data_IF_245593744742
#
_entry.id   IF_245593744742
#
_cell.length_a   1.000
_cell.length_b   1.000
_cell.length_c   1.000
_cell.angle_alpha   90.00
_cell.angle_beta   90.00
_cell.angle_gamma   90.00
#
_symmetry.space_group_name_H-M   'P 1'
#
loop_
_entity.id
_entity.type
_entity.pdbx_description
1 polymer ?
#
# COMPACT_ATOMS: atom_id res chain seq x y z
N UNK A 1 -12.99 -33.40 0.91
CA UNK A 1 -13.12 -32.73 -0.45
C UNK A 1 -14.13 -33.17 -0.68
N UNK A 2 -15.16 -31.35 -0.94
CA UNK A 2 -16.61 -31.19 -1.47
C UNK A 2 -16.92 -31.77 -2.70
N UNK A 3 -16.64 -32.50 -3.68
CA UNK A 3 -16.88 -33.21 -4.69
C UNK A 3 -16.67 -34.52 -4.74
N UNK A 4 -17.19 -35.07 -5.42
CA UNK A 4 -16.52 -36.50 -5.99
C UNK A 4 -15.84 -36.28 -7.17
N UNK A 5 -14.64 -37.16 -6.82
CA UNK A 5 -13.11 -37.15 -7.35
C UNK A 5 -13.16 -38.44 -8.20
N UNK A 6 -12.28 -37.86 -9.12
CA UNK A 6 -11.60 -38.69 -10.35
C UNK A 6 -11.59 -40.47 -9.75
N UNK A 7 -12.23 -41.43 -10.90
CA UNK A 7 -12.20 -42.65 -10.33
C UNK A 7 -10.43 -43.21 -11.15
N UNK A 8 -10.32 -42.35 -11.78
CA UNK A 8 -8.29 -43.06 -12.81
C UNK A 8 -7.46 -43.50 -11.38
N UNK A 9 -7.07 -42.67 -10.78
CA UNK A 9 -6.71 -43.13 -9.26
C UNK A 9 -7.40 -42.67 -8.20
N UNK A 10 -6.37 -43.10 -7.02
CA UNK A 10 -6.58 -42.71 -5.68
C UNK A 10 -5.95 -41.32 -5.75
N UNK A 11 -4.83 -41.11 -6.31
CA UNK A 11 -4.14 -39.76 -6.33
C UNK A 11 -4.81 -38.74 -7.24
N UNK A 12 -5.56 -39.21 -7.57
CA UNK A 12 -6.51 -38.32 -8.87
C UNK A 12 -7.45 -37.01 -8.31
N UNK A 13 -7.53 -35.84 -7.84
CA UNK A 13 -8.23 -34.70 -6.73
C UNK A 13 -9.28 -34.16 -8.04
N UNK A 14 -9.15 -35.07 -9.36
CA UNK A 14 -10.38 -33.76 -10.36
C UNK A 14 -11.14 -34.02 -9.72
N UNK A 15 -12.06 -33.12 -10.21
CA UNK A 15 -13.76 -33.30 -10.46
C UNK A 15 -14.41 -34.30 -11.32
N UNK A 16 -14.86 -35.10 -11.44
CA UNK A 16 -15.34 -36.30 -11.90
C UNK A 16 -16.34 -35.72 -12.90
N UNK A 17 -16.70 -35.82 -13.80
CA UNK A 17 -17.44 -35.71 -14.98
C UNK A 17 -18.15 -37.08 -15.02
N UNK A 18 -19.81 -36.25 -14.87
CA UNK A 18 -20.89 -37.51 -14.67
C UNK A 18 -21.42 -37.82 -16.12
N UNK A 19 -21.56 -39.14 -16.95
CA UNK A 19 -21.82 -40.71 -15.68
C UNK A 19 -20.27 -40.85 -15.61
N UNK A 20 -19.26 -40.48 -16.60
CA UNK A 20 -17.92 -41.46 -17.02
C UNK A 20 -17.24 -41.50 -15.77
N UNK A 21 -17.70 -40.75 -14.25
CA UNK A 21 -17.08 -40.90 -13.23
C UNK A 21 -15.39 -40.65 -13.56
N UNK A 22 -14.84 -39.96 -14.35
CA UNK A 22 -13.51 -39.48 -14.72
C UNK A 22 -13.61 -37.57 -14.71
N UNK A 23 -12.40 -37.17 -14.30
CA UNK A 23 -12.12 -35.78 -14.60
C UNK A 23 -11.64 -35.91 -16.40
N UNK A 24 -11.94 -34.50 -16.76
CA UNK A 24 -12.08 -34.09 -18.24
C UNK A 24 -10.60 -34.51 -18.49
N UNK A 25 -9.82 -34.73 -17.44
CA UNK A 25 -8.21 -34.65 -18.02
C UNK A 25 -8.70 -36.26 -18.32
N UNK A 26 -8.63 -37.34 -17.84
CA UNK A 26 -8.42 -38.69 -17.94
C UNK A 26 -9.90 -39.61 -18.62
N UNK A 27 -10.35 -38.39 -19.33
CA UNK A 27 -12.11 -38.77 -20.00
C UNK A 27 -11.41 -39.40 -21.43
N UNK A 28 -11.71 -40.73 -22.20
CA UNK A 28 -11.00 -41.26 -23.21
C UNK A 28 -11.44 -39.97 -24.27
N UNK A 29 -11.06 -40.23 -25.27
CA UNK A 29 -11.22 -38.95 -26.51
C UNK A 29 -12.27 -39.04 -26.95
N UNK A 30 -13.26 -39.59 -26.76
CA UNK A 30 -14.66 -39.94 -27.74
C UNK A 30 -15.72 -38.88 -26.48
N UNK A 31 -14.99 -39.33 -25.13
CA UNK A 31 -16.12 -38.66 -24.30
C UNK A 31 -15.86 -37.25 -23.82
N UNK A 32 -14.23 -36.94 -24.29
CA UNK A 32 -13.99 -35.52 -24.03
C UNK A 32 -14.44 -34.88 -25.16
N UNK A 33 -15.07 -35.32 -26.36
CA UNK A 33 -14.89 -34.49 -27.06
C UNK A 33 -16.64 -34.17 -27.12
N UNK A 34 -16.88 -35.10 -26.73
CA UNK A 34 -18.84 -35.46 -26.21
C UNK A 34 -19.16 -33.96 -25.18
N UNK A 35 -18.16 -34.42 -23.97
CA UNK A 35 -18.00 -33.18 -23.47
C UNK A 35 -18.04 -32.16 -23.44
N UNK A 36 -16.96 -31.69 -24.47
CA UNK A 36 -16.70 -30.26 -24.60
C UNK A 36 -17.59 -29.55 -25.59
N UNK A 37 -17.99 -30.58 -26.69
CA UNK A 37 -19.55 -30.36 -27.51
C UNK A 37 -20.65 -29.97 -26.04
N UNK A 38 -20.87 -30.52 -25.34
CA UNK A 38 -21.73 -29.96 -24.37
C UNK A 38 -21.65 -28.75 -23.78
N UNK A 39 -20.59 -28.21 -24.20
CA UNK A 39 -20.09 -26.86 -23.19
C UNK A 39 -20.41 -25.63 -24.15
N UNK A 40 -21.27 -24.56 -23.77
CA UNK A 40 -22.17 -23.86 -24.39
C UNK A 40 -21.60 -22.38 -23.67
N UNK A 41 -21.16 -21.20 -24.46
CA UNK A 41 -21.04 -19.95 -23.93
C UNK A 41 -22.06 -19.56 -22.54
N UNK A 42 -21.22 -18.87 -21.48
CA UNK A 42 -22.20 -18.48 -20.33
C UNK A 42 -22.40 -19.84 -19.37
N UNK A 43 -21.99 -20.78 -19.69
CA UNK A 43 -22.41 -21.95 -18.59
C UNK A 43 -21.45 -22.27 -17.83
N UNK A 44 -21.65 -23.28 -16.72
CA UNK A 44 -20.41 -23.28 -15.58
C UNK A 44 -19.31 -24.48 -16.47
N UNK A 45 -18.41 -23.82 -15.83
CA UNK A 45 -16.74 -24.52 -16.42
C UNK A 45 -16.40 -25.14 -14.56
N UNK A 46 -16.26 -26.34 -14.36
CA UNK A 46 -15.49 -27.19 -13.40
C UNK A 46 -14.37 -27.80 -13.70
N UNK A 47 -13.25 -27.28 -13.53
CA UNK A 47 -12.34 -27.88 -13.58
C UNK A 47 -11.58 -28.03 -12.06
N UNK A 48 -11.99 -28.37 -10.82
CA UNK A 48 -11.14 -28.11 -9.79
C UNK A 48 -10.46 -29.75 -9.32
N UNK A 49 -9.48 -29.59 -8.91
CA UNK A 49 -8.46 -30.43 -8.53
C UNK A 49 -8.10 -31.69 -9.96
N UNK A 50 -8.31 -30.93 -10.82
CA UNK A 50 -7.65 -31.58 -12.47
C UNK A 50 -6.85 -30.89 -13.10
N UNK A 51 -5.97 -31.51 -13.19
CA UNK A 51 -4.27 -31.86 -13.90
C UNK A 51 -4.46 -31.00 -14.93
N UNK A 52 -4.83 -30.15 -15.88
CA UNK A 52 -4.96 -29.43 -17.00
C UNK A 52 -3.73 -29.08 -18.05
N UNK A 53 -3.31 -29.35 -18.89
CA UNK A 53 -2.55 -29.27 -19.53
C UNK A 53 -2.77 -27.50 -20.85
N UNK A 54 -1.97 -27.18 -21.38
CA UNK A 54 -2.58 -26.22 -22.00
C UNK A 54 -3.18 -26.89 -23.60
N UNK A 55 -3.15 -27.85 -24.01
CA UNK A 55 -3.97 -28.27 -24.92
C UNK A 55 -5.21 -28.48 -24.44
N UNK A 56 -5.61 -29.10 -23.29
CA UNK A 56 -6.84 -28.81 -22.74
C UNK A 56 -7.58 -27.90 -22.45
N UNK A 57 -6.89 -27.21 -21.32
CA UNK A 57 -7.26 -25.63 -21.82
C UNK A 57 -7.60 -24.76 -22.60
N UNK A 58 -7.00 -24.96 -24.09
CA UNK A 58 -7.04 -23.70 -24.80
C UNK A 58 -8.54 -24.52 -25.54
N UNK A 59 -8.50 -25.93 -25.71
CA UNK A 59 -9.62 -26.81 -26.27
C UNK A 59 -10.90 -26.43 -25.62
N UNK A 60 -11.26 -26.31 -24.30
CA UNK A 60 -12.31 -25.98 -23.42
C UNK A 60 -12.80 -24.60 -23.56
N UNK A 61 -11.96 -23.70 -23.87
CA UNK A 61 -12.09 -21.91 -24.21
C UNK A 61 -12.67 -22.25 -24.94
N UNK A 62 -12.29 -22.45 -26.61
CA UNK A 62 -12.68 -22.63 -27.50
C UNK A 62 -13.86 -23.53 -27.78
N UNK A 63 -14.51 -24.45 -26.85
CA UNK A 63 -15.49 -25.22 -26.57
C UNK A 63 -16.56 -24.00 -26.01
N UNK A 64 -16.13 -23.28 -25.28
CA UNK A 64 -16.78 -22.14 -24.32
C UNK A 64 -17.39 -21.14 -25.19
N UNK A 65 -16.66 -20.82 -26.32
CA UNK A 65 -16.78 -19.97 -27.07
C UNK A 65 -16.05 -18.25 -26.72
N UNK A 66 -15.45 -18.53 -26.29
CA UNK A 66 -14.24 -18.12 -25.06
C UNK A 66 -15.48 -17.40 -24.64
N UNK A 67 -16.37 -17.34 -23.93
CA UNK A 67 -17.03 -16.72 -23.12
C UNK A 67 -17.82 -18.16 -22.25
N UNK A 68 -16.67 -18.51 -20.98
CA UNK A 68 -17.51 -19.44 -19.90
C UNK A 68 -18.24 -18.28 -19.14
N UNK A 69 -19.22 -19.30 -18.34
CA UNK A 69 -20.14 -18.78 -17.30
C UNK A 69 -19.16 -18.52 -15.77
N UNK A 70 -19.84 -19.46 -14.78
CA UNK A 70 -18.83 -19.26 -13.80
C UNK A 70 -18.07 -20.46 -13.96
N UNK A 71 -17.02 -20.65 -13.64
CA UNK A 71 -15.72 -20.97 -13.79
C UNK A 71 -14.82 -21.50 -12.37
N UNK A 72 -15.19 -22.91 -12.13
CA UNK A 72 -13.91 -23.20 -10.93
C UNK A 72 -12.79 -24.20 -11.10
N UNK A 73 -11.72 -23.83 -10.53
CA UNK A 73 -10.43 -23.93 -10.88
C UNK A 73 -9.78 -24.57 -9.37
N UNK A 74 -10.36 -24.56 -8.72
CA UNK A 74 -9.89 -24.65 -6.93
C UNK A 74 -9.54 -25.44 -6.73
N UNK A 75 -8.59 -25.57 -6.62
CA UNK A 75 -7.42 -26.50 -6.32
C UNK A 75 -6.59 -27.53 -7.92
N UNK A 76 -6.86 -27.01 -8.99
CA UNK A 76 -6.18 -27.30 -10.23
C UNK A 76 -4.95 -27.24 -10.36
N UNK A 77 -4.45 -27.96 -10.88
CA UNK A 77 -3.22 -27.79 -11.71
C UNK A 77 -2.38 -27.53 -13.08
N UNK A 78 -2.08 -26.63 -13.26
CA UNK A 78 -1.90 -26.40 -15.05
C UNK A 78 -0.14 -26.76 -15.00
N UNK A 79 -0.34 -27.30 -15.81
CA UNK A 79 1.43 -28.15 -16.21
C UNK A 79 1.89 -27.39 -17.71
N UNK A 80 0.66 -26.61 -18.61
CA UNK A 80 1.02 -26.21 -19.21
C UNK A 80 1.14 -24.88 -19.34
N UNK A 81 1.52 -23.81 -20.76
CA UNK A 81 0.90 -22.40 -20.40
C UNK A 81 0.00 -22.28 -20.53
N UNK A 82 -1.11 -21.04 -19.69
CA UNK A 82 -2.00 -20.96 -20.06
C UNK A 82 -2.20 -19.43 -20.36
N UNK A 83 -2.65 -19.74 -21.59
CA UNK A 83 -2.54 -17.89 -22.42
C UNK A 83 -4.07 -17.83 -22.53
N UNK A 84 -5.26 -16.91 -21.62
CA UNK A 84 -6.61 -16.66 -22.38
C UNK A 84 -6.58 -15.05 -22.58
N UNK A 85 -5.86 -14.61 -24.05
CA UNK A 85 -5.65 -13.54 -24.29
C UNK A 85 -7.54 -13.03 -24.65
N UNK A 86 -7.95 -11.80 -23.57
CA UNK A 86 -9.75 -11.25 -24.23
C UNK A 86 -10.71 -12.20 -23.95
N UNK A 87 -10.02 -13.54 -23.10
CA UNK A 87 -11.44 -14.60 -22.75
C UNK A 87 -12.54 -13.21 -21.67
N UNK A 88 -13.57 -14.00 -22.13
CA UNK A 88 -14.80 -12.96 -21.19
C UNK A 88 -15.31 -13.91 -20.43
N UNK A 89 -15.18 -14.09 -18.89
CA UNK A 89 -15.84 -14.58 -17.79
C UNK A 89 -17.53 -14.65 -17.76
N UNK A 90 -18.42 -14.98 -17.61
CA UNK A 90 -19.52 -14.07 -17.50
C UNK A 90 -19.74 -13.84 -16.11
N UNK A 91 -19.46 -15.17 -15.15
CA UNK A 91 -19.56 -15.25 -13.69
C UNK A 91 -18.47 -15.22 -12.90
N UNK A 92 -18.15 -15.72 -11.87
CA UNK A 92 -17.14 -15.53 -10.69
C UNK A 92 -16.25 -17.02 -11.45
N UNK A 93 -15.12 -16.96 -11.26
CA UNK A 93 -14.03 -17.53 -11.23
C UNK A 93 -13.38 -17.57 -9.84
N UNK A 94 -12.82 -18.87 -9.49
CA UNK A 94 -12.63 -19.35 -8.33
C UNK A 94 -11.44 -19.73 -9.06
N UNK A 95 -9.98 -19.77 -8.43
CA UNK A 95 -8.64 -20.40 -8.70
C UNK A 95 -8.15 -20.81 -7.32
N UNK A 96 -8.82 -20.76 -6.30
CA UNK A 96 -8.42 -21.03 -4.90
C UNK A 96 -7.37 -22.30 -4.96
N UNK A 97 -6.09 -22.33 -4.12
CA UNK A 97 -4.99 -22.94 -3.87
C UNK A 97 -5.01 -23.23 -5.37
N UNK A 98 -5.13 -23.00 -6.35
CA UNK A 98 -4.60 -23.09 -7.82
C UNK A 98 -2.67 -23.50 -7.76
N UNK A 99 -2.98 -24.22 -9.18
CA UNK A 99 -1.18 -24.09 -9.22
C UNK A 99 -0.63 -23.90 -10.69
N UNK A 100 -0.04 -22.99 -11.05
CA UNK A 100 0.67 -22.28 -12.43
C UNK A 100 2.15 -23.29 -12.62
N UNK A 101 1.97 -24.11 -13.07
CA UNK A 101 3.61 -24.83 -13.13
C UNK A 101 4.56 -23.77 -14.43
N UNK A 102 3.87 -23.29 -15.51
CA UNK A 102 4.52 -22.71 -16.10
C UNK A 102 3.61 -20.71 -16.17
N UNK A 103 4.05 -20.34 -17.30
CA UNK A 103 3.16 -18.66 -17.80
C UNK A 103 1.75 -18.97 -17.39
N UNK A 104 1.30 -18.16 -16.62
CA UNK A 104 -0.29 -17.66 -16.92
C UNK A 104 -0.50 -16.29 -16.37
N UNK A 105 -1.06 -16.36 -18.26
CA UNK A 105 -1.67 -14.82 -19.13
C UNK A 105 -2.79 -14.65 -19.17
N UNK A 106 -3.76 -13.86 -18.81
CA UNK A 106 -5.18 -13.45 -18.77
C UNK A 106 -4.71 -11.75 -19.57
N UNK A 107 -4.31 -11.28 -20.23
CA UNK A 107 -4.17 -10.28 -20.95
C UNK A 107 -5.04 -10.24 -21.93
N UNK A 108 -5.38 -8.66 -21.35
CA UNK A 108 -6.93 -8.28 -22.01
C UNK A 108 -8.49 -8.89 -21.36
N UNK A 109 -8.55 -9.55 -20.67
CA UNK A 109 -9.15 -10.88 -20.23
C UNK A 109 -10.24 -9.91 -19.68
N UNK A 110 -11.81 -10.33 -19.65
CA UNK A 110 -12.46 -9.66 -18.52
C UNK A 110 -13.60 -10.57 -17.50
N UNK A 111 -13.88 -10.27 -16.63
CA UNK A 111 -14.69 -11.06 -15.73
C UNK A 111 -15.52 -9.95 -15.12
N UNK A 112 -16.93 -10.78 -15.56
CA UNK A 112 -18.15 -9.93 -15.21
C UNK A 112 -18.50 -10.04 -13.52
N UNK A 113 -17.96 -11.20 -13.07
CA UNK A 113 -18.07 -11.75 -11.22
C UNK A 113 -16.86 -11.47 -10.69
N UNK A 114 -16.71 -11.86 -9.96
CA UNK A 114 -15.96 -11.64 -8.55
C UNK A 114 -14.86 -12.51 -9.46
N UNK A 115 -13.50 -12.54 -8.72
CA UNK A 115 -12.53 -13.42 -9.31
C UNK A 115 -11.49 -14.07 -7.36
N UNK A 116 -11.17 -15.40 -7.30
CA UNK A 116 -10.56 -15.51 -6.49
C UNK A 116 -9.30 -16.47 -6.92
N UNK A 117 -8.47 -15.85 -5.86
CA UNK A 117 -7.26 -17.00 -6.41
C UNK A 117 -6.08 -16.92 -4.68
N UNK A 118 -7.06 -17.17 -4.08
CA UNK A 118 -6.56 -17.50 -2.97
C UNK A 118 -5.46 -18.46 -2.91
N UNK A 119 -4.15 -18.26 -2.16
CA UNK A 119 -3.44 -19.35 -1.94
C UNK A 119 -2.77 -20.38 -2.96
N UNK A 120 -3.27 -19.45 -4.31
CA UNK A 120 -2.58 -19.33 -5.66
C UNK A 120 -1.22 -19.53 -5.98
N UNK A 121 -0.55 -20.30 -6.49
CA UNK A 121 0.54 -20.70 -6.58
C UNK A 121 0.80 -20.85 -8.33
N UNK A 122 1.81 -19.42 -8.37
CA UNK A 122 2.38 -18.89 -9.99
C UNK A 122 3.93 -19.73 -9.92
N UNK A 123 4.36 -20.76 -10.50
CA UNK A 123 5.88 -20.63 -10.21
C UNK A 123 6.83 -19.85 -11.39
N UNK A 124 6.03 -19.66 -12.52
CA UNK A 124 6.21 -18.68 -13.34
C UNK A 124 5.93 -16.90 -13.53
N UNK A 125 5.83 -16.46 -14.82
CA UNK A 125 5.00 -15.14 -14.80
C UNK A 125 3.62 -15.42 -14.72
N UNK A 126 3.23 -14.31 -14.00
CA UNK A 126 1.28 -14.29 -13.59
C UNK A 126 0.80 -12.75 -14.35
N UNK A 127 0.27 -12.85 -15.56
CA UNK A 127 -0.10 -11.81 -16.06
C UNK A 127 -1.70 -11.32 -15.97
N UNK A 128 -1.74 -10.23 -15.33
CA UNK A 128 -2.94 -9.38 -15.50
C UNK A 128 -3.43 -8.05 -16.54
N UNK A 129 -2.22 -8.06 -17.01
CA UNK A 129 -2.03 -6.79 -17.82
C UNK A 129 -3.17 -6.47 -18.88
N UNK A 130 -3.32 -5.13 -18.72
CA UNK A 130 -4.97 -4.89 -19.22
C UNK A 130 -6.44 -5.82 -18.95
N UNK A 131 -6.08 -6.49 -18.15
CA UNK A 131 -7.53 -7.10 -17.28
C UNK A 131 -8.57 -5.83 -16.87
N UNK A 132 -9.88 -6.37 -16.92
CA UNK A 132 -11.25 -5.56 -16.63
C UNK A 132 -11.86 -6.86 -15.49
N UNK A 133 -11.84 -6.05 -14.60
CA UNK A 133 -12.70 -6.79 -13.38
C UNK A 133 -13.67 -6.07 -12.64
N UNK A 134 -14.80 -6.72 -12.68
CA UNK A 134 -16.03 -5.65 -11.98
C UNK A 134 -16.61 -6.14 -10.99
N UNK A 135 -15.64 -7.38 -10.50
CA UNK A 135 -16.35 -7.75 -9.49
C UNK A 135 -15.21 -7.55 -8.39
N UNK A 136 -14.88 -7.99 -7.29
CA UNK A 136 -13.73 -8.00 -6.13
C UNK A 136 -12.97 -8.85 -6.66
N UNK A 137 -11.24 -8.77 -6.72
CA UNK A 137 -10.34 -10.16 -6.88
C UNK A 137 -9.45 -9.86 -5.47
N UNK A 138 -9.47 -11.15 -5.48
CA UNK A 138 -8.38 -11.81 -3.85
C UNK A 138 -7.19 -12.91 -4.53
N UNK A 139 -6.53 -11.74 -4.29
CA UNK A 139 -4.88 -12.60 -4.60
C UNK A 139 -4.09 -12.82 -3.22
N UNK A 140 -5.38 -13.08 -1.62
CA UNK A 140 -4.84 -13.40 -0.69
C UNK A 140 -3.63 -14.72 -0.30
N UNK A 141 -2.78 -14.34 0.24
CA UNK A 141 -1.97 -15.67 0.18
C UNK A 141 -1.28 -15.98 -1.16
N UNK A 142 -1.37 -15.68 -2.22
CA UNK A 142 -0.55 -16.37 -3.48
C UNK A 142 0.44 -15.68 -3.57
N UNK A 143 0.85 -16.95 -3.88
CA UNK A 143 3.10 -16.70 -4.11
C UNK A 143 2.98 -16.50 -5.74
N UNK A 144 4.01 -15.26 -5.68
CA UNK A 144 3.85 -15.10 -7.55
C UNK A 144 5.67 -15.20 -7.49
N UNK A 145 6.42 -16.70 -7.80
CA UNK A 145 7.48 -16.77 -7.82
C UNK A 145 8.64 -15.95 -8.75
N UNK A 146 7.98 -15.43 -10.16
CA UNK A 146 8.64 -14.93 -11.00
C UNK A 146 7.67 -13.36 -10.97
N UNK A 147 7.44 -12.20 -12.32
CA UNK A 147 7.33 -11.42 -12.27
C UNK A 147 5.64 -11.67 -12.49
N UNK A 148 4.92 -10.43 -11.87
CA UNK A 148 3.58 -10.26 -11.82
C UNK A 148 3.19 -8.63 -11.96
N UNK A 149 2.61 -8.79 -13.61
CA UNK A 149 2.16 -7.87 -14.28
C UNK A 149 0.59 -7.83 -14.14
N UNK A 150 0.04 -6.48 -13.70
CA UNK A 150 -0.79 -6.11 -13.69
C UNK A 150 -1.14 -4.64 -13.84
N UNK A 151 -0.08 -3.77 -14.90
CA UNK A 151 -0.49 -2.83 -15.68
C UNK A 151 -1.42 -2.80 -16.38
N UNK A 152 -1.70 -1.30 -16.47
CA UNK A 152 -3.57 -1.40 -17.28
C UNK A 152 -4.39 -1.57 -16.72
N UNK A 153 -4.29 -2.43 -15.68
CA UNK A 153 -5.64 -3.50 -14.86
C UNK A 153 -6.92 -2.40 -14.30
N UNK A 154 -8.07 -2.61 -14.48
CA UNK A 154 -9.01 -2.52 -13.77
C UNK A 154 -9.80 -2.96 -12.96
N UNK A 155 -10.12 -2.77 -11.68
CA UNK A 155 -10.48 -3.79 -10.50
C UNK A 155 -11.79 -2.45 -10.19
N UNK A 156 -12.75 -3.12 -10.69
CA UNK A 156 -13.99 -2.28 -10.31
C UNK A 156 -14.66 -2.21 -8.53
N UNK A 157 -14.79 -3.14 -7.88
CA UNK A 157 -14.83 -3.08 -6.38
C UNK A 157 -13.92 -3.32 -5.74
N UNK A 158 -12.89 -3.94 -6.40
CA UNK A 158 -11.37 -4.13 -5.46
C UNK A 158 -10.40 -4.98 -5.81
N UNK A 159 -9.22 -5.06 -4.95
CA UNK A 159 -8.04 -5.79 -5.04
C UNK A 159 -7.77 -6.11 -3.73
N UNK A 160 -8.02 -7.49 -3.18
CA UNK A 160 -7.01 -7.97 -2.27
C UNK A 160 -5.64 -8.62 -2.30
N UNK A 161 -4.34 -8.07 -1.74
CA UNK A 161 -3.49 -9.45 -1.39
C UNK A 161 -2.88 -9.57 -0.59
N UNK A 162 -3.76 -9.61 0.34
CA UNK A 162 -3.26 -9.59 1.87
C UNK A 162 -2.48 -11.20 2.02
N UNK A 163 -1.21 -10.19 2.58
CA UNK A 163 -0.33 -11.88 3.20
C UNK A 163 0.49 -12.49 1.57
N UNK A 164 0.22 -12.33 0.60
CA UNK A 164 1.02 -12.49 -0.66
C UNK A 164 1.86 -11.87 -0.64
N UNK A 165 2.69 -13.20 -1.85
CA UNK A 165 4.55 -12.94 -2.54
C UNK A 165 4.50 -12.59 -3.04
N UNK A 166 5.41 -11.66 -3.54
CA UNK A 166 6.35 -11.22 -4.78
C UNK A 166 7.53 -11.58 -4.91
N UNK A 167 7.48 -12.54 -5.52
CA UNK A 167 9.09 -13.02 -5.52
C UNK A 167 9.81 -12.22 -6.38
N UNK A 168 9.49 -11.91 -7.30
CA UNK A 168 9.61 -11.49 -8.63
C UNK A 168 9.60 -9.48 -8.45
N UNK A 169 9.95 -9.17 -10.02
CA UNK A 169 8.91 -7.80 -10.15
C UNK A 169 7.33 -8.08 -9.98
N UNK A 170 6.70 -6.56 -9.10
CA UNK A 170 5.58 -6.67 -9.35
C UNK A 170 5.43 -4.99 -9.86
N UNK A 171 4.37 -5.14 -11.27
CA UNK A 171 4.09 -4.23 -11.47
C UNK A 171 2.49 -3.86 -11.74
N UNK A 172 1.82 -2.54 -11.14
CA UNK A 172 0.77 -1.94 -11.08
C UNK A 172 0.84 -0.73 -12.04
N UNK A 173 1.26 -0.23 -12.70
CA UNK A 173 1.32 0.77 -13.85
C UNK A 173 0.65 1.24 -14.50
N UNK A 174 -0.36 2.46 -14.18
CA UNK A 174 -1.90 3.17 -14.48
C UNK A 174 -2.67 1.68 -14.39
N UNK A 175 -2.50 1.43 -13.18
CA UNK A 175 -3.67 0.68 -12.52
C UNK A 175 -4.66 1.69 -12.27
N UNK A 176 -6.11 1.18 -12.46
CA UNK A 176 -7.62 1.43 -11.42
C UNK A 176 -8.03 0.81 -10.72
N UNK A 177 -7.91 1.47 -9.37
CA UNK A 177 -8.09 0.50 -7.99
C UNK A 177 -9.81 1.53 -7.54
N UNK A 178 -10.78 1.11 -8.26
CA UNK A 178 -12.35 1.60 -7.71
C UNK A 178 -12.49 1.59 -6.63
N UNK A 179 -12.53 0.03 -6.39
CA UNK A 179 -12.85 -0.37 -4.79
C UNK A 179 -11.54 -0.03 -4.07
N UNK A 180 -10.49 0.65 -4.19
CA UNK A 180 -9.54 0.39 -3.32
C UNK A 180 -8.54 -0.83 -3.41
N UNK A 181 -7.22 -1.17 -3.11
CA UNK A 181 -6.49 -2.10 -2.91
C UNK A 181 -5.71 -2.39 -1.66
N UNK A 182 -5.68 -3.37 -0.98
CA UNK A 182 -5.11 -4.16 -0.05
C UNK A 182 -3.55 -4.76 -0.11
N UNK A 183 -2.54 -4.38 0.37
CA UNK A 183 -1.61 -5.59 0.29
C UNK A 183 -0.86 -5.18 2.15
N UNK A 184 -2.15 -5.84 2.14
CA UNK A 184 -1.52 -5.66 4.15
C UNK A 184 -0.83 -6.93 4.33
N UNK A 185 0.35 -6.92 4.72
CA UNK A 185 1.28 -7.69 5.14
C UNK A 185 1.73 -8.08 3.77
N UNK A 186 2.09 -7.72 2.52
CA UNK A 186 2.64 -8.37 1.29
C UNK A 186 3.77 -8.17 1.63
N UNK A 187 4.29 -9.08 0.86
CA UNK A 187 6.28 -9.18 0.63
C UNK A 187 6.44 -9.24 -0.99
N UNK A 188 6.81 -7.95 -0.81
CA UNK A 188 7.39 -7.63 -2.32
C UNK A 188 9.12 -8.13 -2.20
N UNK A 189 9.85 -9.34 -2.95
CA UNK A 189 11.22 -9.49 -2.77
C UNK A 189 11.94 -8.68 -3.27
N UNK A 190 11.29 -8.10 -4.83
CA UNK A 190 12.58 -6.94 -5.70
C UNK A 190 11.03 -6.04 -5.86
N UNK A 191 11.92 -5.23 -6.63
CA UNK A 191 11.43 -3.31 -7.24
C UNK A 191 10.10 -3.49 -7.40
N UNK A 192 9.12 -3.17 -6.40
CA UNK A 192 7.40 -2.53 -6.84
C UNK A 192 7.31 -1.55 -7.44
N UNK A 193 6.85 -1.65 -8.71
CA UNK A 193 6.32 -0.32 -9.77
C UNK A 193 4.76 -0.12 -9.51
N UNK A 194 4.45 0.55 -8.62
CA UNK A 194 3.26 1.62 -8.46
C UNK A 194 2.82 3.03 -8.82
N UNK A 195 3.66 3.23 -10.29
CA UNK A 195 3.16 4.26 -11.01
C UNK A 195 1.83 4.37 -11.47
N UNK A 196 1.32 6.43 -11.30
CA UNK A 196 0.24 6.48 -11.79
C UNK A 196 -1.12 5.45 -11.86
N UNK A 197 -0.91 5.08 -10.52
CA UNK A 197 -2.12 4.43 -9.65
C UNK A 197 -3.61 4.94 -9.33
N UNK A 198 -4.47 5.16 -9.90
CA UNK A 198 -5.26 5.14 -9.46
C UNK A 198 -6.26 5.03 -7.92
N UNK A 199 -7.09 5.84 -7.18
CA UNK A 199 -7.66 4.90 -6.12
C UNK A 199 -6.86 4.71 -5.11
N UNK A 200 -7.46 4.18 -4.31
CA UNK A 200 -7.28 4.14 -2.69
C UNK A 200 -6.54 2.80 -2.93
N UNK A 201 -4.86 2.79 -1.88
CA UNK A 201 -4.20 2.18 -2.05
C UNK A 201 -3.31 1.60 -0.72
N UNK A 202 -3.19 0.79 0.23
CA UNK A 202 -2.89 0.31 1.40
C UNK A 202 -2.01 -0.55 1.02
N UNK A 203 -0.73 -0.54 2.03
CA UNK A 203 0.60 -1.25 2.44
C UNK A 203 0.86 -1.55 3.59
N UNK A 204 -0.27 -1.26 4.32
CA UNK A 204 0.25 -1.28 6.15
C UNK A 204 0.80 -2.51 6.37
N UNK A 205 1.85 -2.48 7.22
CA UNK A 205 2.41 -3.45 7.48
C UNK A 205 3.33 -4.45 6.36
N UNK A 206 2.90 -3.98 4.92
CA UNK A 206 3.95 -4.56 4.12
C UNK A 206 5.54 -4.69 4.14
N UNK A 207 6.16 -5.55 3.46
CA UNK A 207 7.67 -5.44 3.47
C UNK A 207 8.13 -5.47 1.99
N UNK A 208 9.06 -4.68 1.76
CA UNK A 208 9.21 -4.07 0.31
C UNK A 208 10.83 -4.61 0.88
N UNK A 209 11.10 -5.62 0.22
CA UNK A 209 12.77 -6.15 0.05
C UNK A 209 13.67 -5.02 -0.85
N UNK A 210 13.06 -5.09 -2.49
CA UNK A 210 13.29 -4.13 -2.99
C UNK A 210 13.15 -2.46 -2.87
N UNK A 211 13.23 -1.66 -4.35
CA UNK A 211 13.03 -0.61 -4.37
C UNK A 211 11.15 -0.43 -4.52
N UNK A 212 10.61 0.75 -4.24
CA UNK A 212 9.39 0.64 -3.54
C UNK A 212 8.78 2.18 -4.59
N UNK A 213 8.46 1.82 -5.72
CA UNK A 213 7.67 3.78 -6.40
C UNK A 213 6.42 3.46 -6.36
N UNK A 214 6.02 4.50 -5.22
CA UNK A 214 4.04 4.51 -4.89
C UNK A 214 3.94 5.54 -5.76
N UNK A 215 2.69 6.18 -6.39
CA UNK A 215 2.10 6.83 -6.76
C UNK A 215 0.57 6.55 -7.07
N UNK A 216 -0.33 7.36 -6.17
CA UNK A 216 -1.65 6.76 -6.32
C UNK A 216 -2.48 8.50 -6.03
N UNK A 217 -3.58 8.02 -6.19
CA UNK A 217 -4.52 8.92 -6.66
C UNK A 217 -5.83 8.82 -5.19
N UNK A 218 -6.02 9.43 -4.07
CA UNK A 218 -6.92 9.83 -3.44
C UNK A 218 -6.56 9.37 -1.59
N UNK A 219 -5.98 8.04 -1.52
CA UNK A 219 -5.66 7.87 0.07
C UNK A 219 -4.21 6.55 -0.55
N UNK A 220 -3.07 6.98 0.35
CA UNK A 220 -1.87 5.83 0.44
C UNK A 220 -1.66 5.75 1.71
N UNK A 221 -2.19 4.46 2.22
CA UNK A 221 -1.55 4.09 3.53
C UNK A 221 -0.19 3.38 3.54
N UNK A 222 1.04 3.15 3.95
CA UNK A 222 1.91 2.15 4.27
C UNK A 222 2.20 1.88 5.92
N UNK A 223 1.29 2.21 6.99
CA UNK A 223 1.70 2.49 7.94
C UNK A 223 2.54 0.86 8.14
N UNK A 224 3.60 1.53 9.37
CA UNK A 224 4.33 0.34 9.94
C UNK A 224 4.60 -0.59 8.78
N UNK A 225 4.54 0.12 7.57
CA UNK A 225 5.59 -1.15 6.28
C UNK A 225 6.89 -0.57 6.92
N UNK A 226 7.94 -1.78 6.02
CA UNK A 226 9.25 -1.91 6.12
C UNK A 226 9.66 -1.84 4.54
N UNK A 227 10.87 -0.78 4.74
CA UNK A 227 11.42 -0.97 3.13
C UNK A 227 12.89 -0.86 3.23
N UNK A 228 13.63 -2.12 2.53
CA UNK A 228 15.00 -2.30 2.65
C UNK A 228 15.66 -1.11 1.89
N UNK A 229 15.09 -1.22 0.66
CA UNK A 229 15.64 -0.15 -0.30
C UNK A 229 14.83 1.02 -0.37
N UNK A 230 15.08 1.50 -1.54
CA UNK A 230 14.30 3.13 -1.95
C UNK A 230 12.85 3.47 -1.58
N UNK A 231 12.88 4.15 -1.00
CA UNK A 231 11.36 4.21 -0.75
C UNK A 231 10.71 5.81 -1.82
N UNK A 232 10.44 5.73 -2.40
CA UNK A 232 9.86 6.68 -3.52
C UNK A 232 8.48 6.77 -3.72
N UNK A 233 7.58 8.28 -2.69
CA UNK A 233 6.32 8.46 -2.89
C UNK A 233 5.98 9.81 -3.67
N UNK A 234 5.40 9.58 -4.87
CA UNK A 234 5.05 10.58 -5.33
C UNK A 234 3.32 10.86 -5.50
N UNK A 235 2.63 12.07 -4.76
CA UNK A 235 1.32 11.86 -4.79
C UNK A 235 0.72 13.51 -5.19
N UNK A 236 -0.24 13.50 -5.67
CA UNK A 236 -0.85 14.67 -5.86
C UNK A 236 -2.55 14.37 -5.46
N UNK A 237 -2.64 15.77 -4.68
CA UNK A 237 -4.39 15.36 -4.10
C UNK A 237 -4.93 14.19 -3.05
N UNK A 238 -3.30 13.71 -2.57
CA UNK A 238 -3.65 12.65 -1.87
C UNK A 238 -3.60 12.78 -0.18
N UNK A 239 -4.20 11.99 0.42
CA UNK A 239 -3.70 11.43 2.03
C UNK A 239 -2.56 10.46 2.20
N UNK A 240 -1.69 10.49 2.58
CA UNK A 240 -1.21 9.81 3.04
C UNK A 240 -0.86 9.52 4.52
N UNK A 241 -0.91 7.95 4.97
CA UNK A 241 -0.64 7.60 6.43
C UNK A 241 0.89 6.95 6.32
N UNK A 242 1.93 7.53 6.93
CA UNK A 242 3.23 7.17 6.88
C UNK A 242 3.65 6.30 8.18
N UNK A 243 2.62 6.03 9.08
CA UNK A 243 2.61 6.24 10.86
C UNK A 243 3.86 4.73 10.69
N UNK A 244 4.89 4.66 11.68
CA UNK A 244 5.33 3.89 11.87
C UNK A 244 5.77 3.29 11.43
N UNK A 245 6.40 3.71 9.40
CA UNK A 245 6.84 3.17 8.66
C UNK A 245 8.63 3.23 8.93
N UNK A 246 9.11 2.28 8.44
CA UNK A 246 10.85 2.15 8.49
C UNK A 246 11.53 1.77 7.69
N UNK A 247 12.49 2.84 7.05
CA UNK A 247 12.82 2.50 5.87
C UNK A 247 14.88 2.68 5.61
N UNK A 248 15.25 1.52 5.41
CA UNK A 248 16.93 1.54 6.03
C UNK A 248 17.29 2.62 4.50
N UNK A 249 16.81 2.32 2.91
CA UNK A 249 16.94 2.69 2.70
C UNK A 249 16.52 4.43 1.83
N UNK A 250 17.16 5.29 1.05
CA UNK A 250 16.48 6.60 0.71
C UNK A 250 15.20 6.87 0.94
N UNK A 251 14.57 7.58 1.39
CA UNK A 251 13.17 8.08 1.13
C UNK A 251 13.12 9.24 0.36
N UNK A 252 11.95 9.25 -0.33
CA UNK A 252 11.96 10.28 -1.41
C UNK A 252 10.30 10.56 -1.05
N UNK A 253 9.76 11.76 -0.76
CA UNK A 253 8.14 11.78 -0.73
C UNK A 253 7.86 13.02 -1.42
N UNK A 254 7.14 13.15 -2.18
CA UNK A 254 6.72 14.22 -3.26
C UNK A 254 5.31 14.60 -2.80
N UNK A 255 5.01 15.63 -2.21
CA UNK A 255 3.48 15.97 -2.50
C UNK A 255 2.89 16.78 -2.55
N UNK A 256 1.80 17.46 -3.81
CA UNK A 256 0.91 17.84 -4.37
C UNK A 256 -0.14 17.94 -3.84
N UNK A 257 -0.32 19.59 -3.36
CA UNK A 257 -1.95 19.58 -2.55
C UNK A 257 -1.94 18.45 -1.67
N UNK A 258 -1.12 17.59 -0.80
CA UNK A 258 -1.35 16.76 -0.16
C UNK A 258 -0.93 16.75 1.13
N UNK A 259 -1.62 15.98 1.79
CA UNK A 259 -0.92 15.68 3.46
C UNK A 259 -1.07 14.63 3.85
N UNK A 260 0.48 14.55 4.69
CA UNK A 260 1.31 13.31 5.30
C UNK A 260 1.22 13.42 6.64
N UNK A 261 1.80 12.22 7.17
CA UNK A 261 1.71 11.73 8.31
C UNK A 261 2.84 10.52 8.72
N UNK A 262 3.83 11.69 9.41
CA UNK A 262 5.27 10.16 9.24
C UNK A 262 5.51 10.17 11.01
N UNK A 263 3.89 10.24 11.82
CA UNK A 263 4.62 9.52 12.96
C UNK A 263 4.83 8.18 13.58
N UNK A 264 6.14 8.12 14.42
CA UNK A 264 6.86 7.32 14.61
C UNK A 264 7.76 6.01 13.57
N UNK A 265 7.85 7.44 12.33
CA UNK A 265 8.79 6.88 11.20
C UNK A 265 10.04 6.71 12.02
N UNK A 266 10.70 5.51 11.37
CA UNK A 266 12.06 5.04 11.13
C UNK A 266 13.24 5.07 9.80
N UNK A 267 13.66 6.89 9.57
CA UNK A 267 14.35 6.80 7.98
C UNK A 267 15.87 6.85 8.55
N UNK A 268 16.04 5.53 8.39
CA UNK A 268 17.97 4.97 8.43
C UNK A 268 18.74 5.64 7.81
N UNK A 269 18.26 6.27 6.28
CA UNK A 269 18.71 6.61 4.72
C UNK A 269 18.40 8.08 4.99
N UNK A 270 19.15 8.57 4.00
CA UNK A 270 18.58 10.14 3.76
C UNK A 270 17.02 10.02 3.31
N UNK A 271 16.08 11.05 3.85
CA UNK A 271 15.15 10.75 3.87
C UNK A 271 15.01 12.70 3.39
N UNK A 272 14.17 12.95 2.01
CA UNK A 272 13.70 14.39 1.69
C UNK A 272 12.28 14.55 1.67
N UNK A 273 11.29 15.06 1.92
CA UNK A 273 10.02 15.69 1.98
C UNK A 273 9.75 16.56 1.19
N UNK A 274 9.34 17.11 -0.18
CA UNK A 274 9.21 18.01 -0.77
C UNK A 274 7.40 18.27 -0.96
N UNK A 275 7.36 19.54 -0.56
CA UNK A 275 6.05 20.13 -0.85
C UNK A 275 5.58 20.75 -1.99
N UNK A 276 3.85 20.98 -2.59
CA UNK A 276 3.97 22.08 -3.70
C UNK A 276 2.53 22.00 -3.40
N UNK A 277 2.79 23.44 -3.99
CA UNK A 277 0.93 24.10 -3.51
C UNK A 277 0.35 23.93 -1.65
N UNK A 278 -0.86 23.55 -1.45
CA UNK A 278 -1.28 23.33 -0.28
C UNK A 278 -0.76 22.31 0.26
N UNK A 279 0.40 21.74 0.26
CA UNK A 279 1.01 19.96 1.04
C UNK A 279 1.47 20.39 2.53
N UNK A 280 0.77 19.41 3.13
CA UNK A 280 0.97 19.78 4.66
C UNK A 280 1.17 18.26 5.12
N UNK A 281 2.22 18.79 6.52
CA UNK A 281 2.64 17.88 7.57
C UNK A 281 2.16 17.94 8.61
N UNK A 282 1.65 16.35 9.14
CA UNK A 282 0.80 16.57 10.39
C UNK A 282 1.75 16.06 11.29
N UNK A 283 2.06 15.16 11.55
CA UNK A 283 3.05 14.78 12.44
C UNK A 283 3.88 14.25 11.99
N UNK A 284 5.34 14.73 12.87
CA UNK A 284 6.42 13.84 12.89
C UNK A 284 6.95 13.76 14.28
N UNK A 285 5.68 13.48 15.24
CA UNK A 285 5.72 13.15 16.25
C UNK A 285 7.10 11.36 16.31
N UNK A 286 7.80 11.66 17.29
CA UNK A 286 8.94 10.28 17.59
C UNK A 286 9.36 9.80 16.18
N UNK A 287 9.98 10.48 15.28
CA UNK A 287 10.73 10.52 13.98
C UNK A 287 11.93 10.20 14.51
N UNK A 288 12.79 9.02 14.10
CA UNK A 288 14.13 8.89 14.00
C UNK A 288 13.85 8.53 12.54
N UNK A 289 15.18 9.96 12.49
CA UNK A 289 15.61 10.43 10.90
C UNK A 289 17.07 10.88 11.38
N UNK A 290 18.54 10.69 10.68
CA UNK A 290 19.57 11.23 11.12
C UNK A 290 19.72 12.51 9.52
N UNK A 291 19.36 12.88 9.01
CA UNK A 291 19.39 13.20 7.23
C UNK A 291 17.80 13.30 7.31
N UNK A 292 17.16 14.58 7.17
CA UNK A 292 15.58 14.80 6.31
C UNK A 292 16.04 16.27 6.17
N UNK A 293 15.24 16.24 5.00
CA UNK A 293 15.19 17.68 4.42
C UNK A 293 13.74 17.70 4.34
N UNK A 294 13.01 18.53 4.58
CA UNK A 294 11.68 19.57 4.71
C UNK A 294 12.03 20.57 3.84
N UNK A 295 11.02 20.29 2.44
CA UNK A 295 10.67 21.98 1.96
C UNK A 295 9.99 22.40 1.16
N UNK A 296 9.33 23.05 1.41
CA UNK A 296 7.97 24.09 0.57
C UNK A 296 6.79 22.96 1.14
N UNK A 297 6.48 23.09 2.21
CA UNK A 297 5.50 22.10 3.40
C UNK A 297 5.00 23.29 4.03
N UNK A 298 3.51 23.40 4.62
CA UNK A 298 3.02 23.70 5.52
C UNK A 298 2.74 23.44 7.00
N UNK A 299 3.66 23.77 7.64
CA UNK A 299 4.28 22.41 8.92
C UNK A 299 3.41 23.37 10.61
N UNK A 300 2.20 24.48 9.80
CA UNK A 300 1.74 24.58 10.91
C UNK A 300 0.94 24.14 11.80
N UNK A 301 0.63 23.38 11.77
CA UNK A 301 0.04 22.20 12.16
C UNK A 301 0.73 21.12 13.12
N UNK A 302 1.65 20.79 12.32
CA UNK A 302 3.15 19.86 12.54
C UNK A 302 3.30 19.62 13.64
N UNK A 303 3.57 18.45 14.47
CA UNK A 303 3.71 18.11 15.73
C UNK A 303 5.51 17.28 15.80
N UNK A 304 6.20 17.93 16.86
CA UNK A 304 7.38 17.44 16.77
C UNK A 304 8.25 16.57 17.53
N UNK A 305 7.29 16.19 19.06
CA UNK A 305 7.07 15.47 20.27
C UNK A 305 7.56 14.48 19.89
N UNK A 306 8.70 14.62 20.77
CA UNK A 306 9.72 13.51 20.71
C UNK A 306 10.49 12.96 18.96
N UNK A 307 10.68 13.81 18.47
CA UNK A 307 11.59 13.66 17.21
C UNK A 307 13.05 13.59 17.82
N UNK A 308 14.07 12.65 17.34
CA UNK A 308 15.11 12.05 17.45
C UNK A 308 15.78 12.72 16.41
N UNK A 309 17.27 13.47 16.52
CA UNK A 309 18.22 14.10 16.02
C UNK A 309 17.34 14.96 15.48
N UNK A 310 16.98 16.24 16.08
CA UNK A 310 16.33 17.30 15.62
C UNK A 310 17.73 17.98 14.53
N UNK A 311 18.89 17.89 15.47
CA UNK A 311 19.87 18.63 14.34
C UNK A 311 20.02 17.80 12.90
N UNK A 312 19.80 17.24 12.75
CA UNK A 312 19.60 16.05 11.38
C UNK A 312 18.14 16.86 10.41
N UNK A 313 17.79 17.79 10.81
CA UNK A 313 16.53 18.17 10.08
C UNK A 313 16.33 19.30 9.68
N UNK A 314 16.75 19.31 8.22
CA UNK A 314 16.94 20.37 7.64
C UNK A 314 15.12 21.04 7.31
N UNK A 315 15.22 22.64 7.30
CA UNK A 315 14.02 22.71 6.72
C UNK A 315 14.25 24.23 5.67
N UNK A 316 13.52 24.12 4.60
CA UNK A 316 13.68 25.01 3.10
C UNK A 316 12.32 25.46 2.81
N UNK A 317 11.95 26.90 2.90
CA UNK A 317 10.60 27.51 1.90
C UNK A 317 9.24 26.55 3.41
N UNK A 318 9.79 26.47 4.22
CA UNK A 318 8.35 25.90 4.72
C UNK A 318 7.22 27.08 6.17
N UNK A 319 6.45 27.09 5.90
CA UNK A 319 5.36 27.76 6.73
C UNK A 319 5.13 27.31 8.25
N UNK A 320 5.42 27.84 9.58
CA UNK A 320 4.96 27.69 10.74
C UNK A 320 4.01 28.31 11.42
N UNK A 321 3.11 28.15 12.72
CA UNK A 321 2.56 27.83 13.21
C UNK A 321 2.87 29.87 13.88
N UNK A 322 1.81 30.40 13.99
CA UNK A 322 2.06 31.67 14.66
C UNK A 322 1.48 31.53 16.23
N UNK A 323 2.37 31.96 17.32
CA UNK A 323 1.84 32.32 18.26
C UNK A 323 0.80 32.60 18.67
N UNK A 324 0.09 32.20 19.61
CA UNK A 324 -1.95 32.54 19.71
C UNK A 324 -1.69 33.99 20.63
N UNK A 325 -2.28 34.90 19.88
CA UNK A 325 -2.47 36.60 20.27
C UNK A 325 -3.35 36.13 21.65
N UNK A 326 -3.09 36.02 22.85
CA UNK A 326 -3.67 36.44 24.14
C UNK A 326 -2.42 37.06 25.57
N UNK A 327 -3.14 38.07 26.11
CA UNK A 327 -3.03 38.50 27.54
C UNK A 327 -3.16 37.37 28.40
N UNK A 328 -2.60 36.61 29.08
CA UNK A 328 -3.03 35.54 30.18
C UNK A 328 -2.66 36.11 31.53
N UNK A 329 -4.17 36.84 32.03
CA UNK A 329 -4.21 37.70 33.55
C UNK A 329 -4.31 36.68 34.33
N UNK A 330 -3.67 36.47 35.46
CA UNK A 330 -3.55 35.42 36.18
C UNK A 330 -3.76 36.19 37.78
N UNK A 331 -4.93 35.57 38.80
CA UNK A 331 -5.42 36.50 39.64
C UNK A 331 -4.87 36.59 41.12
N UNK A 332 -3.67 36.21 40.88
CA UNK A 332 -2.78 36.11 41.94
C UNK A 332 -1.29 36.45 41.75
N UNK A 333 -1.15 37.35 40.99
CA UNK A 333 -0.32 38.43 40.98
C UNK A 333 -0.28 38.95 39.53
N UNK A 334 0.07 40.37 39.31
CA UNK A 334 0.18 40.92 38.24
C UNK A 334 1.52 40.70 37.26
N UNK A 335 1.35 39.41 36.03
CA UNK A 335 2.34 39.74 35.05
C UNK A 335 1.83 38.85 33.75
N UNK A 336 0.91 40.46 33.25
CA UNK A 336 0.72 40.26 31.60
C UNK A 336 1.75 39.74 31.17
N UNK A 337 1.68 38.45 30.43
CA UNK A 337 2.57 38.09 29.83
C UNK A 337 2.26 38.51 28.50
N UNK A 338 3.43 39.46 28.65
CA UNK A 338 3.35 39.62 26.54
C UNK A 338 3.83 38.51 25.74
N UNK A 339 3.10 37.74 24.34
CA UNK A 339 3.94 36.96 23.47
C UNK A 339 4.25 37.53 22.60
N UNK A 340 5.59 38.20 22.10
CA UNK A 340 6.26 38.72 20.90
C UNK A 340 5.20 38.12 19.64
N UNK A 341 4.60 38.10 18.74
CA UNK A 341 4.11 37.36 17.62
C UNK A 341 5.63 36.50 16.77
N UNK A 342 5.81 35.15 16.89
CA UNK A 342 7.09 34.92 16.49
C UNK A 342 6.92 33.29 15.85
N UNK A 343 6.99 32.56 14.99
CA UNK A 343 7.09 31.52 14.10
C UNK A 343 7.04 30.81 15.71
N UNK A 344 6.37 29.50 15.79
CA UNK A 344 6.16 28.35 16.77
C UNK A 344 5.93 27.21 16.49
N UNK A 345 6.51 26.04 16.68
CA UNK A 345 6.13 24.71 16.73
C UNK A 345 4.44 24.96 17.30
N UNK A 346 4.12 23.72 16.80
CA UNK A 346 2.43 23.01 17.19
C UNK A 346 2.87 22.73 18.49
N UNK A 347 3.64 22.06 18.86
CA UNK A 347 3.71 21.35 20.10
C UNK A 347 3.66 22.47 21.17
N UNK A 348 4.14 24.18 21.16
CA UNK A 348 4.00 24.84 21.97
C UNK A 348 2.94 25.60 22.42
N UNK A 349 2.34 25.48 21.12
CA UNK A 349 0.60 25.84 21.11
C UNK A 349 -0.14 25.30 22.01
N UNK A 350 -0.32 23.46 22.53
CA UNK A 350 -0.22 22.51 22.67
C UNK A 350 0.08 22.27 24.75
N UNK A 351 1.17 22.80 24.73
CA UNK A 351 1.76 23.17 26.24
C UNK A 351 1.20 24.38 26.64
N UNK A 352 0.81 25.44 25.93
CA UNK A 352 0.26 26.82 26.09
C UNK A 352 -1.05 26.78 26.01
N UNK A 353 -1.92 25.40 26.54
CA UNK A 353 -3.10 25.22 26.64
C UNK A 353 -3.84 25.62 25.43
N UNK A 354 -3.81 25.01 24.49
CA UNK A 354 -4.71 25.12 23.37
C UNK A 354 -5.59 23.92 23.45
N UNK A 355 -6.71 23.74 22.31
CA UNK A 355 -7.86 23.10 22.85
C UNK A 355 -7.80 21.72 22.73
N UNK A 356 -6.38 21.28 22.29
CA UNK A 356 -5.87 19.50 22.38
C UNK A 356 -5.39 19.18 23.14
N UNK A 357 -5.54 17.61 24.01
CA UNK A 357 -4.88 17.71 25.29
C UNK A 357 -3.40 17.54 25.53
N UNK A 358 -3.06 18.07 27.06
CA UNK A 358 -1.79 18.22 26.85
C UNK A 358 -0.81 17.32 27.22
N UNK A 359 0.17 17.05 26.15
CA UNK A 359 1.26 16.10 25.45
C UNK A 359 2.23 15.92 26.76
N UNK A 360 2.78 14.49 27.50
CA UNK A 360 3.10 14.66 28.44
C UNK A 360 4.44 14.83 27.55
N UNK A 361 4.90 14.33 26.92
CA UNK A 361 6.25 14.86 25.53
C UNK A 361 6.86 16.13 25.72
N UNK A 362 6.08 17.06 25.35
CA UNK A 362 5.65 18.43 25.15
C UNK A 362 6.59 19.42 26.45
N UNK A 363 7.45 18.55 27.03
CA UNK A 363 7.90 19.57 28.17
C UNK A 363 8.74 20.62 27.85
N UNK A 364 8.42 22.13 28.06
CA UNK A 364 9.69 23.25 28.09
C UNK A 364 11.29 22.71 27.67
N UNK A 365 12.19 22.03 28.38
CA UNK A 365 13.06 21.61 28.30
C UNK A 365 12.85 20.59 27.39
N UNK A 366 11.90 19.85 26.10
CA UNK A 366 12.11 19.09 24.86
C UNK A 366 11.94 20.10 24.18
N UNK A 367 11.16 21.09 24.51
CA UNK A 367 10.88 21.90 23.31
C UNK A 367 11.87 23.03 22.81
N UNK A 368 12.94 23.21 23.98
CA UNK A 368 13.94 24.04 23.96
C UNK A 368 15.24 23.15 22.79
N UNK A 369 15.07 21.67 23.43
CA UNK A 369 16.24 21.15 22.42
C UNK A 369 15.49 20.99 21.20
N UNK A 370 14.48 20.75 20.81
CA UNK A 370 14.05 20.63 19.79
C UNK A 370 14.32 22.06 18.93
N UNK A 371 13.90 23.42 19.56
CA UNK A 371 14.08 24.77 18.65
C UNK A 371 15.54 25.00 18.30
N UNK A 372 16.56 24.34 19.55
CA UNK A 372 17.97 24.42 19.11
C UNK A 372 18.48 23.46 17.72
N UNK A 373 17.37 22.59 17.64
CA UNK A 373 18.14 21.39 16.88
C UNK A 373 17.90 21.77 15.11
N UNK A 374 16.62 22.45 15.13
CA UNK A 374 15.76 22.50 13.96
C UNK A 374 17.06 23.81 13.23
N UNK A 375 17.30 23.17 11.85
CA UNK A 375 18.06 23.99 10.99
C UNK A 375 17.15 24.52 9.93
N UNK A 376 16.89 25.83 10.46
CA UNK A 376 15.97 26.83 9.19
C UNK A 376 17.16 27.18 7.94
N UNK A 377 16.71 27.74 7.04
CA UNK A 377 17.63 28.74 6.02
C UNK A 377 17.32 29.66 6.16
N UNK A 378 16.00 29.74 6.09
CA UNK A 378 15.22 32.04 7.03
C UNK A 378 15.89 32.59 7.65
N UNK A 379 16.71 33.85 7.69
CA UNK A 379 17.51 34.10 8.96
C UNK A 379 16.23 34.70 9.54
N UNK A 380 14.63 34.94 9.35
CA UNK A 380 13.58 35.21 10.53
C UNK A 380 13.51 34.15 11.74
N UNK A 381 13.03 32.56 10.64
CA UNK A 381 12.64 31.51 10.88
C UNK A 381 13.87 31.07 12.03
N UNK A 382 14.97 31.02 11.64
CA UNK A 382 16.19 31.10 12.45
C UNK A 382 16.29 31.86 14.05
N UNK A 383 16.21 32.77 13.85
CA UNK A 383 16.39 34.44 14.90
C UNK A 383 14.52 33.95 15.88
N UNK A 384 13.48 33.49 15.48
CA UNK A 384 12.70 32.82 16.08
C UNK A 384 12.70 32.20 16.72
N UNK A 385 13.37 31.06 16.42
CA UNK A 385 13.53 29.84 16.83
C UNK A 385 15.02 29.75 17.85
N UNK A 386 15.73 30.77 17.54
CA UNK A 386 16.75 30.81 18.92
C UNK A 386 15.73 32.06 20.12
N UNK A 387 14.96 32.35 19.79
CA UNK A 387 14.55 33.16 20.98
C UNK A 387 13.36 32.16 21.87
N UNK A 388 12.57 31.40 21.05
CA UNK A 388 11.90 30.64 21.39
C UNK A 388 12.35 29.21 22.42
N UNK A 389 13.65 28.98 22.08
CA UNK A 389 14.72 27.98 22.65
C UNK A 389 15.15 28.34 24.02
N UNK A 390 15.29 30.32 24.25
CA UNK A 390 16.38 30.63 25.10
C UNK A 390 14.75 30.87 26.21
N UNK A 391 13.68 31.27 25.97
CA UNK A 391 12.63 31.48 26.21
C UNK A 391 11.72 29.60 27.26
N UNK A 392 12.27 28.95 26.45
CA UNK A 392 11.63 27.41 26.93
C UNK A 392 12.81 27.23 28.10
N UNK A 393 13.98 27.50 27.84
CA UNK A 393 15.21 26.95 28.73
C UNK A 393 14.54 28.05 30.30
N UNK A 394 14.30 29.00 30.25
CA UNK A 394 13.81 30.18 31.16
C UNK A 394 12.59 29.21 32.02
N UNK A 395 11.86 28.88 31.14
CA UNK A 395 10.73 27.94 32.05
C UNK A 395 10.76 26.76 32.68
N UNK A 396 11.65 26.10 32.03
CA UNK A 396 12.65 24.75 32.64
C UNK A 396 12.88 24.88 33.88
N UNK A 397 13.93 26.17 33.60
CA UNK A 397 14.66 26.57 35.02
C UNK A 397 13.89 26.86 36.45
N UNK A 398 12.48 27.47 35.93
CA UNK A 398 11.89 28.20 36.98
C UNK A 398 10.70 27.09 37.64
N UNK A 399 10.50 25.76 36.91
CA UNK A 399 10.45 24.63 37.71
C UNK A 399 11.08 24.02 38.99
N UNK A 400 12.00 24.76 39.53
CA UNK A 400 13.34 23.96 40.20
C UNK A 400 13.13 25.15 41.56
N UNK A 401 12.15 26.04 42.12
CA UNK A 401 11.64 26.43 42.98
C UNK A 401 10.51 25.99 43.60
N UNK A 402 10.97 25.14 44.86
CA UNK A 402 9.54 24.61 45.50
C UNK A 402 8.04 25.64 45.70
#
# INVERSE_FOLDING_TARGET
>A
MDWVTCAHSAGCTGVAVRPAGRCLAHLPPDQLSEALRALRPGRLLDLRGTTVNGDLMSRVIEAAGGRPGRARFDRARFTGDVRLPGVTFTGDVSLDDARFDRLASFFGARFEGNVSMAGARFAREFSFHGVTVRGHVSLDRALMSRDALFSQAVFGRGLSCERARFDGYAAFDGARLCGGAAFRGTRFGRTLSFRKVMGNAGFDAAHFAGDAYLSATGRLSAARARADGLLDVVVARCGVDLRGVAVSGPTTLRLTDSQADLEGAVLRGPAVVAGKGRSTLTSLRRVEAVDLALSGLDLSACRFAGLAHPSGVRVEDCVFALTPRGVRVNLRRPMVRWFSRRRALADEHTMRGGPHAADPAATPDHLAALYAGLSPDDHVTSADFASAAAEMRRLAGHRWWP
#
